data_IF_664243695287
#
_entry.id   IF_664243695287
#
_cell.length_a   1.000
_cell.length_b   1.000
_cell.length_c   1.000
_cell.angle_alpha   90.00
_cell.angle_beta   90.00
_cell.angle_gamma   90.00
#
_symmetry.space_group_name_H-M   'P 1'
#
loop_
_entity.id
_entity.type
_entity.pdbx_description
1 polymer ?
#
# COMPACT_ATOMS: atom_id res chain seq x y z
N UNK A 1 1.02 28.30 -2.69
CA UNK A 1 -0.43 28.13 -2.50
C UNK A 1 -0.18 26.38 -3.06
N UNK A 2 -0.22 25.36 -2.23
CA UNK A 2 -0.37 23.72 -3.18
C UNK A 2 -1.92 23.59 -3.51
N UNK A 3 -1.75 23.08 -4.49
CA UNK A 3 -3.30 22.85 -5.10
C UNK A 3 -3.85 21.35 -4.80
N UNK A 4 -3.29 20.52 -3.73
CA UNK A 4 -3.49 19.34 -3.18
C UNK A 4 -4.26 18.21 -4.37
N UNK A 5 -3.28 18.20 -5.80
CA UNK A 5 -3.56 17.57 -6.48
C UNK A 5 -2.17 16.43 -6.43
N UNK A 6 -3.27 15.19 -6.54
CA UNK A 6 -2.66 13.79 -6.95
C UNK A 6 -1.68 13.99 -8.26
N UNK A 7 -0.34 13.34 -7.94
CA UNK A 7 0.57 13.27 -9.02
C UNK A 7 1.40 12.09 -8.96
N UNK A 8 1.39 11.58 -10.18
CA UNK A 8 2.50 10.06 -10.29
C UNK A 8 3.71 10.30 -10.90
N UNK A 9 4.60 10.08 -10.03
CA UNK A 9 5.79 9.87 -10.56
C UNK A 9 6.16 8.72 -11.24
N UNK A 10 6.36 8.23 -12.19
CA UNK A 10 6.39 7.32 -13.70
C UNK A 10 7.90 6.64 -13.41
N UNK A 11 8.83 6.08 -13.08
CA UNK A 11 10.07 5.54 -14.34
C UNK A 11 9.33 4.25 -15.16
N UNK A 12 9.77 4.56 -16.40
CA UNK A 12 8.71 3.30 -17.32
C UNK A 12 9.06 3.08 -18.58
N UNK A 13 9.42 1.88 -19.51
CA UNK A 13 10.10 2.16 -20.47
C UNK A 13 8.70 3.16 -21.66
N UNK A 14 9.43 3.39 -22.84
CA UNK A 14 8.86 4.28 -23.63
C UNK A 14 7.76 3.90 -24.31
N UNK A 15 7.53 2.59 -24.33
CA UNK A 15 6.60 2.05 -24.83
C UNK A 15 5.51 1.47 -24.24
N UNK A 16 5.69 2.12 -22.68
CA UNK A 16 4.19 1.86 -22.04
C UNK A 16 4.03 2.98 -21.81
N UNK A 17 2.31 2.76 -22.27
CA UNK A 17 1.65 4.23 -22.36
C UNK A 17 0.74 4.01 -20.78
N UNK A 18 0.29 5.25 -20.67
CA UNK A 18 -0.86 5.32 -19.30
C UNK A 18 -1.79 6.19 -19.66
N UNK A 19 -2.60 5.93 -19.60
CA UNK A 19 -4.48 5.64 -19.84
C UNK A 19 -5.14 5.93 -18.54
N UNK A 20 -4.71 6.36 -17.69
CA UNK A 20 -5.16 6.95 -16.58
C UNK A 20 -5.58 8.40 -16.34
N UNK A 21 -6.42 8.89 -15.08
CA UNK A 21 -6.75 9.89 -15.27
C UNK A 21 -5.74 11.29 -14.43
N UNK A 22 -4.67 10.15 -13.50
CA UNK A 22 -3.66 11.05 -13.23
C UNK A 22 -2.65 11.41 -13.75
N UNK A 23 -2.47 13.05 -13.03
CA UNK A 23 -1.39 13.97 -13.53
C UNK A 23 0.08 12.92 -13.37
N UNK A 24 0.98 12.93 -14.71
CA UNK A 24 1.92 11.90 -14.18
C UNK A 24 3.35 12.45 -14.92
N UNK A 25 4.31 12.53 -14.09
CA UNK A 25 5.75 12.77 -14.60
C UNK A 25 6.79 11.42 -15.07
N UNK A 26 7.24 12.21 -15.83
CA UNK A 26 7.74 10.42 -16.70
C UNK A 26 9.41 10.79 -16.29
N UNK A 27 10.37 10.04 -15.78
CA UNK A 27 11.56 10.21 -15.37
C UNK A 27 12.34 9.29 -14.35
N UNK A 28 13.40 9.15 -14.51
CA UNK A 28 14.30 8.49 -13.45
C UNK A 28 14.07 8.47 -11.89
N UNK A 29 13.26 7.36 -11.31
CA UNK A 29 12.82 7.42 -10.09
C UNK A 29 14.02 7.61 -9.25
N UNK A 30 14.02 8.80 -8.11
CA UNK A 30 15.48 8.85 -7.12
C UNK A 30 14.61 8.70 -5.24
N UNK A 31 15.57 8.86 -4.65
CA UNK A 31 15.40 8.92 -2.94
C UNK A 31 14.14 10.22 -2.94
N UNK A 32 14.23 11.23 -3.71
CA UNK A 32 13.74 12.28 -3.54
C UNK A 32 12.27 11.55 -3.53
N UNK A 33 11.66 11.02 -4.71
CA UNK A 33 10.43 11.12 -4.71
C UNK A 33 9.98 10.05 -3.79
N UNK A 34 10.73 8.81 -3.58
CA UNK A 34 10.51 7.56 -2.04
C UNK A 34 10.38 8.91 -1.03
N UNK A 35 11.34 9.55 -0.43
CA UNK A 35 11.05 10.82 0.24
C UNK A 35 9.17 11.54 0.37
N UNK A 36 9.39 12.29 -0.65
CA UNK A 36 8.13 12.85 -1.01
C UNK A 36 6.84 11.79 -0.78
N UNK A 37 7.03 10.29 -1.46
CA UNK A 37 5.52 9.59 -1.15
C UNK A 37 5.67 9.28 0.23
N UNK A 38 6.53 9.67 1.57
CA UNK A 38 6.39 9.28 2.66
C UNK A 38 6.27 9.90 3.53
N UNK A 39 5.96 11.50 2.72
CA UNK A 39 6.26 12.95 3.76
C UNK A 39 4.61 12.90 4.14
N UNK A 40 4.42 11.86 5.38
CA UNK A 40 3.23 11.94 6.11
C UNK A 40 3.09 12.88 6.96
N UNK A 41 1.98 14.54 6.54
CA UNK A 41 1.65 15.17 7.06
C UNK A 41 1.89 15.49 8.52
N UNK A 42 2.55 16.36 9.07
CA UNK A 42 2.39 16.66 10.36
C UNK A 42 3.53 15.48 11.21
N UNK A 43 3.88 14.39 10.24
CA UNK A 43 5.29 13.88 10.83
C UNK A 43 6.69 14.14 10.42
N UNK A 44 6.07 14.30 8.88
CA UNK A 44 7.68 14.55 7.93
C UNK A 44 7.16 15.78 7.12
N UNK A 45 8.52 16.57 6.85
CA UNK A 45 8.27 18.18 6.16
C UNK A 45 7.76 17.67 4.94
N UNK A 46 7.49 18.58 3.94
CA UNK A 46 7.24 18.54 2.94
C UNK A 46 8.66 18.55 1.99
N UNK A 47 8.66 17.73 0.73
CA UNK A 47 9.79 17.30 -0.16
C UNK A 47 9.63 18.31 -1.26
N UNK A 48 10.67 19.06 -1.30
CA UNK A 48 10.53 19.66 -2.88
C UNK A 48 11.09 19.37 -4.26
N UNK A 49 9.86 19.03 -5.03
CA UNK A 49 10.68 18.03 -6.18
C UNK A 49 10.52 19.36 -7.50
N UNK A 50 11.58 20.18 -7.94
CA UNK A 50 11.35 21.04 -8.93
C UNK A 50 11.03 22.14 -8.52
N UNK A 51 9.74 22.81 -8.70
CA UNK A 51 8.94 23.98 -8.26
C UNK A 51 8.01 23.53 -7.48
N UNK A 52 7.57 22.21 -6.78
CA UNK A 52 6.54 22.25 -6.12
C UNK A 52 7.13 21.33 -4.86
N UNK A 53 5.83 21.80 -3.59
CA UNK A 53 6.26 20.59 -2.72
C UNK A 53 5.22 19.65 -2.70
N UNK A 54 5.51 18.27 -2.29
CA UNK A 54 4.92 17.43 -1.92
C UNK A 54 4.68 16.67 -1.12
N UNK A 55 3.95 15.89 -0.50
CA UNK A 55 3.71 15.25 0.62
C UNK A 55 3.30 14.05 -0.21
N UNK A 56 2.97 13.14 1.58
CA UNK A 56 2.42 11.77 0.83
C UNK A 56 1.06 11.55 -0.12
N UNK A 57 1.28 10.50 -1.01
CA UNK A 57 0.14 10.29 -1.87
C UNK A 57 -1.24 9.49 -0.97
N UNK A 58 -0.98 8.94 0.00
CA UNK A 58 -1.89 7.53 0.87
C UNK A 58 -2.81 9.22 1.12
N UNK A 59 -3.18 10.09 1.40
CA UNK A 59 -4.68 11.32 1.54
C UNK A 59 -5.36 11.37 0.71
N UNK A 60 -4.99 11.14 -0.13
CA UNK A 60 -5.88 10.87 -1.60
C UNK A 60 -5.84 9.72 -2.16
N UNK A 61 -4.82 8.77 -2.07
CA UNK A 61 -5.40 7.82 -2.83
C UNK A 61 -5.88 6.57 -2.42
N UNK A 62 -7.01 6.45 -2.45
CA UNK A 62 -7.81 5.19 -2.11
C UNK A 62 -7.85 3.48 -2.66
N UNK A 63 -6.74 3.97 -4.02
CA UNK A 63 -6.38 2.39 -4.92
C UNK A 63 -5.00 2.53 -5.23
N UNK A 64 -4.34 2.11 -4.73
CA UNK A 64 -2.66 1.60 -4.69
C UNK A 64 -2.88 0.68 -5.90
N UNK A 65 -3.58 0.06 -6.42
CA UNK A 65 -3.34 -0.42 -8.10
C UNK A 65 -3.69 -0.26 -9.06
N UNK A 66 -4.45 1.03 -9.12
CA UNK A 66 -4.67 1.62 -10.08
C UNK A 66 -3.38 2.07 -11.06
N UNK A 67 -2.35 2.96 -10.75
CA UNK A 67 -1.71 2.99 -11.04
C UNK A 67 -1.03 1.84 -12.59
N UNK A 68 -0.84 0.63 -11.28
CA UNK A 68 -0.40 -0.42 -12.68
C UNK A 68 -1.35 -0.46 -13.34
N UNK A 69 -2.72 -0.98 -13.32
CA UNK A 69 -3.67 -1.38 -14.12
C UNK A 69 -3.31 0.01 -15.30
N UNK A 70 -3.45 1.08 -15.00
CA UNK A 70 -3.45 2.05 -15.98
C UNK A 70 -1.80 2.19 -16.78
N UNK A 71 -0.92 1.70 -16.31
CA UNK A 71 0.48 1.43 -17.21
C UNK A 71 0.53 0.37 -17.76
N UNK A 72 -0.95 -1.19 -17.63
CA UNK A 72 -1.17 -1.70 -18.79
C UNK A 72 -0.83 -2.84 -18.09
N UNK A 73 -0.62 -3.14 -16.79
CA UNK A 73 -0.49 -4.53 -16.18
C UNK A 73 -1.24 -5.56 -16.20
N UNK A 74 -0.70 -6.90 -16.96
CA UNK A 74 -1.17 -8.24 -17.25
C UNK A 74 -1.23 -9.05 -15.65
N UNK A 75 -0.18 -8.09 -14.73
CA UNK A 75 0.30 -9.39 -14.02
C UNK A 75 0.41 -8.36 -12.42
N UNK A 76 0.03 -8.04 -11.62
CA UNK A 76 0.41 -7.40 -10.31
C UNK A 76 0.66 -8.20 -9.23
N UNK A 77 2.02 -8.15 -8.96
CA UNK A 77 2.83 -8.54 -7.70
C UNK A 77 2.35 -7.52 -6.35
N UNK A 78 1.97 -7.80 -5.34
CA UNK A 78 1.39 -6.68 -4.14
C UNK A 78 2.58 -7.74 -2.85
N UNK A 79 3.18 -6.62 -2.14
CA UNK A 79 3.63 -6.58 -1.01
C UNK A 79 2.82 -5.87 -0.30
N UNK A 80 2.01 -6.58 0.77
CA UNK A 80 1.28 -6.02 1.77
C UNK A 80 2.25 -5.85 2.95
N UNK A 81 1.81 -4.88 3.75
CA UNK A 81 2.38 -5.17 5.40
C UNK A 81 1.70 -5.10 6.36
N UNK A 82 0.46 -5.67 6.05
CA UNK A 82 -0.34 -5.90 7.31
C UNK A 82 -0.21 -7.89 7.66
N UNK A 83 0.19 -7.72 8.65
CA UNK A 83 -0.55 -9.63 9.70
C UNK A 83 -1.53 -9.78 9.21
N UNK A 84 -1.49 -11.09 8.81
CA UNK A 84 -3.25 -11.63 8.37
C UNK A 84 -4.31 -11.89 9.18
N UNK A 85 -3.41 -12.21 10.72
CA UNK A 85 -4.40 -12.98 11.92
C UNK A 85 -4.85 -11.35 12.45
N UNK A 86 -4.68 -10.24 11.95
CA UNK A 86 -5.11 -9.21 12.18
C UNK A 86 -6.50 -8.72 12.01
N UNK A 87 -6.59 -9.44 10.55
CA UNK A 87 -7.84 -9.06 9.39
C UNK A 87 -9.26 -9.80 10.76
N UNK A 88 -9.07 -11.30 11.11
CA UNK A 88 -9.85 -11.77 11.55
C UNK A 88 -10.49 -11.10 13.24
N UNK A 89 -9.28 -10.63 13.36
CA UNK A 89 -8.98 -10.13 15.09
C UNK A 89 -10.24 -8.36 14.56
N UNK A 90 -9.99 -8.18 13.56
CA UNK A 90 -10.50 -6.35 13.55
C UNK A 90 -11.86 -6.72 13.19
N UNK A 91 -13.61 -7.80 13.52
CA UNK A 91 -14.18 -8.17 13.81
C UNK A 91 -14.74 -7.77 15.37
N UNK A 92 -13.71 -7.99 16.24
CA UNK A 92 -13.51 -8.01 17.69
C UNK A 92 -13.25 -6.27 18.01
N UNK A 93 -14.44 -5.67 18.00
CA UNK A 93 -14.42 -4.26 18.87
C UNK A 93 -14.29 -4.65 20.32
N UNK A 94 -13.07 -4.69 20.67
CA UNK A 94 -12.68 -4.91 22.03
C UNK A 94 -13.11 -3.67 22.74
N UNK A 95 -14.74 -3.97 23.29
CA UNK A 95 -14.99 -3.01 24.05
C UNK A 95 -14.34 -2.63 25.64
N UNK A 96 -13.61 -1.94 24.95
CA UNK A 96 -12.72 -1.18 26.25
C UNK A 96 -13.45 -0.31 26.70
N UNK A 97 -14.11 -0.67 28.23
CA UNK A 97 -14.45 0.30 29.06
C UNK A 97 -16.17 1.34 28.41
N UNK A 98 -17.56 1.40 28.82
CA UNK A 98 -18.13 2.11 28.71
C UNK A 98 -17.97 3.24 28.96
N UNK A 99 -17.32 4.70 28.17
CA UNK A 99 -16.65 6.12 28.76
C UNK A 99 -15.28 6.39 28.04
N UNK A 100 -14.83 5.66 27.94
CA UNK A 100 -13.70 6.13 27.77
C UNK A 100 -13.20 6.86 26.45
N UNK A 101 -12.95 8.31 27.27
CA UNK A 101 -12.62 9.41 26.29
C UNK A 101 -11.28 8.90 24.77
N UNK A 102 -11.74 8.52 23.72
CA UNK A 102 -10.94 7.77 22.80
C UNK A 102 -9.34 8.76 23.25
N UNK A 103 -8.22 8.46 22.96
CA UNK A 103 -7.13 9.49 23.34
C UNK A 103 -6.89 9.87 22.10
N UNK A 104 -6.18 11.28 22.08
CA UNK A 104 -5.53 11.64 21.04
C UNK A 104 -4.78 10.41 19.85
N UNK A 105 -4.26 9.84 20.66
CA UNK A 105 -3.35 8.49 19.77
C UNK A 105 -4.23 7.79 19.82
N UNK A 106 -4.81 7.26 20.56
CA UNK A 106 -5.75 6.03 19.45
C UNK A 106 -6.14 6.61 18.52
N UNK A 107 -6.73 7.97 17.96
CA UNK A 107 -7.62 8.17 17.25
C UNK A 107 -6.63 8.62 15.74
N UNK A 108 -5.28 9.18 16.17
CA UNK A 108 -4.55 9.28 15.20
C UNK A 108 -3.72 7.92 14.78
N UNK A 109 -3.77 6.77 15.83
CA UNK A 109 -3.45 5.16 15.17
C UNK A 109 -4.86 4.85 14.03
N UNK A 110 -5.99 4.68 14.66
CA UNK A 110 -6.47 4.53 13.91
C UNK A 110 -7.09 5.08 12.35
N UNK A 111 -6.73 6.58 12.24
CA UNK A 111 -6.75 7.49 11.13
C UNK A 111 -5.41 6.52 10.42
N UNK A 112 -4.44 6.38 10.55
CA UNK A 112 -3.29 6.23 10.20
C UNK A 112 -4.14 4.57 9.59
N UNK A 113 -4.46 3.64 10.36
CA UNK A 113 -5.00 2.58 9.47
C UNK A 113 -6.23 2.86 9.07
N UNK A 114 -7.18 3.73 8.55
CA UNK A 114 -7.73 3.73 7.81
C UNK A 114 -7.30 4.84 6.27
N UNK A 115 -5.68 5.56 6.49
CA UNK A 115 -5.18 6.16 5.58
C UNK A 115 -4.83 5.23 4.57
N UNK A 116 -3.36 4.00 5.30
CA UNK A 116 -2.77 3.65 4.48
C UNK A 116 -3.44 1.73 4.26
N UNK A 117 -4.34 1.38 5.03
CA UNK A 117 -4.31 -0.35 5.36
C UNK A 117 -5.46 -1.00 4.97
N UNK A 118 -6.37 0.03 4.26
CA UNK A 118 -7.82 -0.62 4.37
C UNK A 118 -7.79 -1.20 2.30
N UNK A 119 -6.83 -0.30 1.71
CA UNK A 119 -7.09 0.35 0.36
C UNK A 119 -6.36 -0.73 -0.35
N UNK A 120 -5.47 -1.90 -0.24
CA UNK A 120 -4.66 -2.61 -0.90
C UNK A 120 -6.13 -3.99 -1.14
N UNK A 121 -7.00 -3.98 -0.02
CA UNK A 121 -7.81 -5.16 0.15
C UNK A 121 -8.52 -5.07 -0.83
N UNK A 122 -9.26 -3.86 -0.46
CA UNK A 122 -10.67 -3.44 -1.53
C UNK A 122 -10.19 -3.76 -2.72
N UNK A 123 -9.50 -2.40 -3.09
CA UNK A 123 -8.16 -2.90 -4.85
C UNK A 123 -8.18 -4.54 -5.11
N UNK A 124 -7.71 -5.40 -4.43
CA UNK A 124 -7.92 -6.76 -4.68
C UNK A 124 -9.45 -6.82 -4.93
N UNK A 125 -10.64 -7.11 -3.77
CA UNK A 125 -11.85 -7.70 -4.75
C UNK A 125 -12.54 -6.89 -5.30
N UNK A 126 -12.33 -5.60 -5.39
CA UNK A 126 -12.59 -4.62 -6.95
C UNK A 126 -12.18 -5.23 -8.21
N UNK A 127 -10.99 -5.77 -8.02
CA UNK A 127 -9.93 -6.60 -9.16
C UNK A 127 -10.62 -8.11 -9.61
N UNK A 128 -10.62 -8.60 -8.55
CA UNK A 128 -11.04 -9.97 -8.52
C UNK A 128 -12.64 -10.04 -8.96
N UNK A 129 -13.69 -9.14 -8.16
CA UNK A 129 -15.08 -9.30 -9.22
C UNK A 129 -15.24 -8.63 -10.79
N UNK A 130 -14.26 -7.98 -10.83
CA UNK A 130 -13.94 -7.55 -12.71
C UNK A 130 -13.06 -9.32 -13.53
N UNK A 131 -12.58 -10.08 -12.47
CA UNK A 131 -12.00 -11.01 -13.26
C UNK A 131 -13.15 -12.00 -13.16
N UNK A 132 -13.89 -11.89 -12.22
CA UNK A 132 -15.07 -12.91 -12.57
C UNK A 132 -16.11 -13.25 -13.14
N UNK A 133 -16.65 -11.49 -13.54
CA UNK A 133 -17.57 -10.90 -14.48
C UNK A 133 -17.32 -11.55 -16.03
N UNK A 134 -15.75 -11.59 -15.95
CA UNK A 134 -15.02 -11.34 -17.15
C UNK A 134 -15.30 -13.01 -17.75
N UNK A 135 -14.88 -13.80 -16.61
CA UNK A 135 -14.78 -15.04 -16.29
C UNK A 135 -16.36 -15.94 -17.27
N UNK A 136 -17.53 -15.77 -16.20
CA UNK A 136 -18.80 -15.43 -16.27
C UNK A 136 -19.21 -15.02 -17.66
N UNK A 137 -19.03 -14.10 -17.87
CA UNK A 137 -19.33 -13.77 -19.28
C UNK A 137 -18.63 -14.45 -20.59
N UNK A 138 -17.09 -14.76 -20.75
CA UNK A 138 -16.63 -15.39 -21.46
C UNK A 138 -17.22 -17.49 -21.77
N UNK A 139 -17.74 -17.91 -20.23
CA UNK A 139 -18.62 -19.08 -19.91
C UNK A 139 -19.62 -18.70 -20.75
N UNK A 140 -20.86 -17.71 -20.66
CA UNK A 140 -21.87 -17.21 -21.32
C UNK A 140 -22.14 -17.10 -22.85
N UNK A 141 -21.34 -16.19 -23.13
CA UNK A 141 -21.36 -15.70 -24.31
C UNK A 141 -19.88 -16.31 -25.41
N UNK A 142 -18.96 -17.09 -25.01
CA UNK A 142 -17.94 -17.58 -25.68
C UNK A 142 -16.61 -17.06 -25.09
N UNK A 143 -15.42 -17.56 -25.84
CA UNK A 143 -13.95 -17.10 -25.72
C UNK A 143 -13.87 -16.00 -26.64
N UNK A 144 -14.46 -15.48 -27.27
CA UNK A 144 -14.23 -14.50 -28.01
C UNK A 144 -14.90 -13.00 -27.11
N UNK A 145 -15.75 -13.43 -26.26
CA UNK A 145 -16.51 -12.18 -25.50
C UNK A 145 -15.49 -10.91 -25.75
N UNK A 146 -13.81 -11.23 -24.86
CA UNK A 146 -13.32 -10.07 -24.21
C UNK A 146 -13.01 -9.31 -25.67
N UNK A 147 -12.39 -10.42 -26.63
CA UNK A 147 -11.64 -10.03 -28.10
C UNK A 147 -12.93 -8.82 -28.59
N UNK A 148 -14.14 -9.66 -28.87
CA UNK A 148 -15.45 -8.54 -29.40
C UNK A 148 -16.12 -7.38 -28.82
N UNK A 149 -15.95 -7.29 -27.26
CA UNK A 149 -16.18 -6.07 -26.72
C UNK A 149 -15.17 -4.94 -27.02
N UNK A 150 -14.17 -5.86 -26.64
CA UNK A 150 -12.92 -4.46 -27.49
C UNK A 150 -12.76 -4.13 -28.60
N UNK A 151 -13.15 -4.87 -29.54
CA UNK A 151 -13.53 -4.64 -31.19
C UNK A 151 -14.85 -3.45 -30.95
N UNK A 152 -15.79 -3.34 -30.63
CA UNK A 152 -16.92 -2.88 -29.91
C UNK A 152 -16.52 -1.76 -29.01
N UNK A 153 -15.91 -1.53 -28.51
CA UNK A 153 -15.65 0.03 -27.63
C UNK A 153 -14.73 0.98 -28.54
N UNK A 154 -13.77 0.14 -29.01
CA UNK A 154 -13.21 1.08 -30.70
C UNK A 154 -13.57 1.83 -31.34
N UNK A 155 -14.69 0.82 -31.86
CA UNK A 155 -15.46 0.94 -33.19
C UNK A 155 -16.69 2.26 -32.95
N UNK A 156 -17.12 2.29 -31.62
CA UNK A 156 -18.18 2.94 -31.23
C UNK A 156 -17.32 4.41 -29.86
N UNK A 157 -16.10 4.58 -30.44
CA UNK A 157 -15.37 5.60 -29.49
C UNK A 157 -15.27 5.27 -28.27
N UNK A 158 -16.03 4.86 -27.60
CA UNK A 158 -15.89 4.69 -26.19
C UNK A 158 -14.81 5.18 -25.39
N UNK A 159 -14.42 6.26 -24.54
CA UNK A 159 -12.94 6.53 -24.07
C UNK A 159 -13.21 6.84 -22.59
N UNK A 160 -11.85 6.25 -21.86
CA UNK A 160 -12.34 5.89 -20.17
C UNK A 160 -10.90 4.90 -20.09
N UNK A 161 -10.25 4.88 -18.91
CA UNK A 161 -9.58 4.01 -18.83
C UNK A 161 -9.83 2.36 -19.52
N UNK A 162 -10.75 1.68 -19.27
CA UNK A 162 -10.96 0.64 -19.83
C UNK A 162 -11.07 0.39 -21.29
N UNK A 163 -11.69 1.60 -21.89
CA UNK A 163 -11.73 1.46 -23.02
C UNK A 163 -10.59 1.50 -23.99
N UNK A 164 -9.57 2.52 -23.09
CA UNK A 164 -8.93 2.89 -24.13
C UNK A 164 -7.30 1.75 -23.97
N UNK A 165 -7.43 0.89 -22.87
CA UNK A 165 -6.34 -0.20 -22.73
C UNK A 165 -6.83 -1.44 -23.43
N UNK A 166 -8.30 -1.32 -23.17
CA UNK A 166 -9.16 -2.92 -23.54
C UNK A 166 -9.85 -3.18 -21.92
N UNK A 167 -10.57 -3.62 -22.04
CA UNK A 167 -10.66 -4.84 -20.40
C UNK A 167 -9.66 -6.16 -20.78
N UNK A 168 -9.63 -6.45 -19.68
CA UNK A 168 -8.54 -7.60 -19.68
C UNK A 168 -8.25 -8.21 -17.98
N UNK A 169 -8.32 -9.71 -17.80
CA UNK A 169 -8.43 -10.21 -16.65
C UNK A 169 -6.71 -9.82 -16.19
N UNK A 170 -6.79 -9.54 -14.88
CA UNK A 170 -5.53 -9.41 -14.29
C UNK A 170 -5.28 -9.73 -13.00
N UNK A 171 -3.87 -10.95 -13.42
CA UNK A 171 -3.88 -11.74 -12.25
C UNK A 171 -3.04 -11.03 -11.35
N UNK A 172 -3.23 -11.30 -10.18
CA UNK A 172 -2.53 -10.82 -8.74
C UNK A 172 -2.13 -11.86 -8.10
N UNK A 173 -0.82 -11.65 -7.53
CA UNK A 173 0.14 -12.06 -6.23
C UNK A 173 -0.01 -11.23 -5.34
N UNK A 174 -0.08 -11.70 -3.74
CA UNK A 174 -0.22 -11.06 -2.95
C UNK A 174 1.12 -11.68 -2.09
N UNK A 175 1.85 -11.25 -1.26
CA UNK A 175 2.53 -11.00 0.17
C UNK A 175 2.03 -10.39 1.03
N UNK A 176 1.86 -11.00 2.19
CA UNK A 176 1.57 -10.40 3.52
C UNK A 176 2.87 -10.86 4.66
N UNK A 177 2.99 -9.80 5.72
CA UNK A 177 4.19 -10.19 6.29
C UNK A 177 3.55 -12.26 7.42
N UNK A 178 4.54 -12.80 7.18
CA UNK A 178 3.77 -13.99 8.12
C UNK A 178 4.05 -13.57 9.58
N UNK A 179 4.51 -12.14 10.06
CA UNK A 179 4.64 -12.17 11.45
C UNK A 179 4.34 -10.56 11.53
N UNK A 180 3.88 -10.12 12.84
CA UNK A 180 3.15 -8.74 13.32
C UNK A 180 4.40 -7.88 13.09
N UNK A 181 4.79 -6.92 12.13
CA UNK A 181 5.65 -6.15 11.92
C UNK A 181 5.91 -4.68 13.09
N UNK A 182 4.64 -4.60 13.68
CA UNK A 182 4.46 -4.04 14.90
C UNK A 182 4.86 -4.42 15.82
N UNK A 183 4.47 -5.82 16.21
CA UNK A 183 4.99 -6.69 17.45
C UNK A 183 6.50 -6.36 17.38
N UNK A 184 7.46 -6.85 16.56
CA UNK A 184 8.82 -6.49 16.37
C UNK A 184 9.38 -5.30 16.42
N UNK A 185 8.52 -4.17 16.04
CA UNK A 185 9.10 -2.92 15.88
C UNK A 185 9.01 -2.53 17.65
N UNK A 186 7.87 -3.13 18.24
CA UNK A 186 8.11 -2.90 19.96
C UNK A 186 9.03 -3.20 20.38
N UNK A 187 9.53 -4.86 19.99
CA UNK A 187 10.41 -5.88 20.74
C UNK A 187 11.68 -4.86 20.46
N UNK A 188 12.18 -4.58 19.60
CA UNK A 188 13.35 -3.66 19.07
C UNK A 188 13.53 -2.62 20.00
N UNK A 189 12.41 -1.94 19.60
CA UNK A 189 12.23 -0.16 20.57
C UNK A 189 12.75 -0.25 22.33
N UNK A 190 12.06 -1.74 22.52
CA UNK A 190 12.38 -2.07 23.96
C UNK A 190 13.81 -2.23 24.05
N UNK A 191 14.36 -3.57 23.00
CA UNK A 191 15.98 -3.64 23.14
C UNK A 191 16.84 -2.99 23.82
N UNK A 192 16.39 -1.62 21.98
CA UNK A 192 17.01 -0.60 22.11
C UNK A 192 17.18 0.16 23.33
N UNK A 193 15.86 0.59 23.99
CA UNK A 193 15.93 1.67 25.13
C UNK A 193 16.78 0.73 26.66
N UNK A 194 16.97 -0.25 26.40
CA UNK A 194 18.00 -1.35 27.79
C UNK A 194 19.19 -0.92 27.03
N UNK A 195 19.36 -1.30 25.82
CA UNK A 195 21.06 -1.10 25.25
C UNK A 195 21.76 0.02 25.04
N UNK A 196 21.24 0.92 24.52
CA UNK A 196 21.58 2.63 24.15
C UNK A 196 21.34 3.32 25.43
N UNK A 197 22.59 4.25 25.74
CA UNK A 197 22.86 5.13 26.53
C UNK A 197 22.04 6.13 26.88
N UNK A 198 21.32 6.39 25.47
CA UNK A 198 21.27 7.56 24.83
C UNK A 198 19.94 7.37 23.44
N UNK A 199 18.71 7.25 24.37
CA UNK A 199 18.14 7.62 23.25
C UNK A 199 17.55 8.57 22.06
N UNK A 200 17.11 8.42 20.61
CA UNK A 200 16.50 9.65 19.51
C UNK A 200 14.98 10.29 20.23
N UNK A 201 15.00 11.49 19.35
CA UNK A 201 13.84 12.16 20.23
C UNK A 201 12.73 11.61 19.51
N UNK A 202 12.91 10.91 18.39
CA UNK A 202 11.46 10.00 17.87
C UNK A 202 11.45 8.77 19.03
N UNK A 203 13.07 7.93 19.53
CA UNK A 203 12.99 7.04 20.41
C UNK A 203 12.36 7.49 21.51
N UNK A 204 12.82 8.25 21.97
CA UNK A 204 12.08 8.58 23.50
C UNK A 204 10.22 8.83 22.90
N UNK A 205 9.87 9.85 21.95
CA UNK A 205 8.53 9.61 21.87
C UNK A 205 7.62 8.52 21.99
N UNK A 206 8.25 7.66 21.59
CA UNK A 206 7.84 6.46 20.76
C UNK A 206 7.88 5.45 22.43
N UNK A 207 8.99 5.44 23.03
CA UNK A 207 8.98 4.55 24.56
C UNK A 207 7.87 5.56 25.60
N UNK A 208 7.78 7.05 25.27
CA UNK A 208 6.68 7.65 26.12
C UNK A 208 5.25 7.06 25.80
N UNK A 209 5.34 7.15 24.51
CA UNK A 209 4.18 6.46 23.62
C UNK A 209 3.69 5.66 24.23
N UNK A 210 4.19 4.22 24.39
CA UNK A 210 3.89 3.02 24.63
C UNK A 210 3.77 3.09 26.19
N UNK A 211 4.73 3.94 27.15
CA UNK A 211 4.28 3.89 28.39
C UNK A 211 2.63 4.66 29.11
N UNK A 212 2.21 5.38 28.10
CA UNK A 212 0.76 6.32 28.25
C UNK A 212 -0.56 4.82 27.68
N UNK A 213 -0.23 4.05 26.31
CA UNK A 213 -0.88 3.00 26.15
C UNK A 213 -0.31 1.81 25.15
N UNK A 214 0.05 1.05 26.76
CA UNK A 214 0.92 -0.43 26.29
C UNK A 214 -0.13 -0.90 25.40
N UNK A 215 -1.00 -0.75 25.03
CA UNK A 215 -2.44 -1.22 23.99
C UNK A 215 -2.10 -0.23 22.63
N UNK A 216 -1.30 0.31 22.53
CA UNK A 216 -1.38 1.45 21.33
C UNK A 216 -0.96 0.61 20.19
N UNK A 217 -1.62 1.20 18.88
CA UNK A 217 -1.16 0.78 17.76
C UNK A 217 0.05 0.63 17.29
N UNK A 218 0.40 -0.64 17.15
CA UNK A 218 2.19 -1.12 17.21
C UNK A 218 2.25 -0.76 15.77
N UNK A 219 1.12 -0.97 14.87
CA UNK A 219 1.24 -0.70 13.43
C UNK A 219 1.97 0.93 12.85
N UNK A 220 1.72 1.93 13.84
CA UNK A 220 2.19 3.14 13.96
C UNK A 220 3.93 3.33 14.12
N UNK A 221 4.38 2.24 14.94
CA UNK A 221 5.46 2.48 15.72
C UNK A 221 6.38 1.46 14.63
N UNK A 222 5.99 0.45 13.46
CA UNK A 222 6.47 -0.15 12.33
C UNK A 222 6.72 0.78 11.41
N UNK A 223 5.88 1.98 11.50
CA UNK A 223 5.80 2.61 10.55
C UNK A 223 6.79 3.60 10.10
N UNK A 224 6.88 4.13 11.38
CA UNK A 224 7.79 5.33 11.60
C UNK A 224 9.00 5.18 12.23
N UNK A 225 9.57 3.39 12.78
CA UNK A 225 10.90 3.01 13.27
C UNK A 225 11.68 2.77 11.76
N UNK A 226 12.47 3.25 11.40
CA UNK A 226 13.59 2.97 10.66
C UNK A 226 15.05 2.63 11.08
N UNK A 227 14.90 1.97 12.27
CA UNK A 227 16.29 1.02 12.56
C UNK A 227 16.94 0.34 12.19
N UNK A 228 17.97 0.69 11.87
CA UNK A 228 18.69 -0.76 11.44
C UNK A 228 18.41 -2.40 11.52
N UNK A 229 18.58 -2.50 12.63
CA UNK A 229 18.15 -3.45 13.18
C UNK A 229 16.75 -4.11 12.91
N UNK A 230 15.51 -3.44 13.27
CA UNK A 230 14.35 -3.51 12.50
C UNK A 230 14.25 -3.70 11.02
N UNK A 231 14.78 -2.82 10.44
CA UNK A 231 14.60 -2.77 8.66
C UNK A 231 15.40 -4.10 8.33
N UNK A 232 16.38 -4.61 9.10
CA UNK A 232 17.10 -6.51 8.85
C UNK A 232 16.07 -7.38 9.19
N UNK A 233 15.44 -7.08 9.87
CA UNK A 233 14.26 -7.96 10.53
C UNK A 233 13.23 -7.95 9.29
N UNK A 234 12.95 -6.64 8.77
CA UNK A 234 11.74 -7.28 7.80
C UNK A 234 12.49 -7.34 6.39
N UNK A 235 13.82 -7.39 6.26
CA UNK A 235 13.93 -7.94 5.40
C UNK A 235 14.41 -9.35 5.16
N UNK A 236 14.51 -10.11 6.28
CA UNK A 236 14.51 -11.34 6.89
C UNK A 236 13.55 -12.06 6.79
N UNK A 237 12.18 -11.41 7.11
CA UNK A 237 11.19 -11.88 7.19
C UNK A 237 10.55 -12.12 5.66
N UNK A 238 10.55 -11.02 5.05
CA UNK A 238 10.58 -11.28 3.24
C UNK A 238 11.30 -11.86 2.48
N UNK A 239 12.24 -12.29 2.62
CA UNK A 239 13.08 -12.95 2.34
C UNK A 239 12.23 -14.50 2.54
N UNK A 240 12.23 -14.67 3.69
CA UNK A 240 11.51 -15.94 4.28
C UNK A 240 10.02 -16.65 3.58
N UNK A 241 9.09 -14.94 3.84
CA UNK A 241 7.72 -15.21 3.00
C UNK A 241 7.76 -15.98 1.69
N UNK A 242 9.03 -15.19 0.58
CA UNK A 242 8.92 -15.41 -0.49
C UNK A 242 9.81 -17.01 -0.82
N UNK A 243 10.32 -17.49 0.14
CA UNK A 243 11.16 -18.93 0.02
C UNK A 243 10.10 -20.11 0.24
N UNK A 244 9.09 -19.56 1.31
CA UNK A 244 8.02 -20.49 1.63
C UNK A 244 6.58 -20.44 0.34
N UNK A 245 6.56 -19.38 -0.26
CA UNK A 245 5.74 -19.49 -1.16
C UNK A 245 6.68 -19.45 -2.86
N UNK A 246 7.89 -19.56 -3.07
CA UNK A 246 8.75 -19.67 -4.49
C UNK A 246 8.13 -20.42 -5.46
N UNK A 247 7.49 -21.90 -5.48
CA UNK A 247 7.22 -22.22 -6.34
C UNK A 247 6.09 -21.65 -6.73
N UNK A 248 5.18 -20.71 -6.11
CA UNK A 248 4.12 -20.49 -6.77
C UNK A 248 4.11 -19.31 -7.33
N UNK A 249 5.22 -18.32 -6.67
CA UNK A 249 5.90 -16.88 -7.17
C UNK A 249 6.51 -17.23 -9.09
N UNK A 250 7.08 -18.43 -8.64
CA UNK A 250 7.64 -18.97 -9.99
C UNK A 250 7.08 -18.99 -10.39
N UNK A 251 5.63 -19.73 -10.61
CA UNK A 251 4.70 -19.87 -11.28
C UNK A 251 3.69 -18.52 -12.06
N UNK A 252 4.16 -17.66 -11.29
CA UNK A 252 3.38 -16.30 -11.67
C UNK A 252 3.91 -15.25 -12.38
N UNK A 253 5.29 -15.50 -11.82
CA UNK A 253 6.64 -14.71 -12.47
C UNK A 253 6.85 -15.40 -13.87
N UNK A 254 6.72 -16.54 -14.36
CA UNK A 254 6.23 -17.03 -15.53
C UNK A 254 5.79 -16.32 -16.60
#
# INVERSE_FOLDING_TARGET
MGNGKLELFVDKKDAVEYTGAYRIKTGPIDWQHAMASAAVPVIFPPVRIGPYFYVDGSIRQNTPMSPAVQLGADKILIVGVKYREALESSGSFSLTEPNAYPSFTHLAGKLLDALFLDHIDYDLEQMNRINKVVEWSEKLYGPNYLHDLNEMLKKEGIRGDIANRGLKKIEAFAFFPSEDLGRIACERLIKLSRTKSKLSQVERFFMKFLEVDPTADLDLLSYLMFEKGFMSDLIDIGIKDCKQRETDLAQFLS
#
